data_IF_233262280860
#
_entry.id   IF_233262280860
#
_cell.length_a   1.000
_cell.length_b   1.000
_cell.length_c   1.000
_cell.angle_alpha   90.00
_cell.angle_beta   90.00
_cell.angle_gamma   90.00
#
_symmetry.space_group_name_H-M   'P 1'
#
loop_
_entity.id
_entity.type
_entity.pdbx_description
1 polymer ?
#
# COMPACT_ATOMS: atom_id res chain seq x y z
N UNK A 1 17.33 2.24 4.36
CA UNK A 1 18.11 1.58 3.40
C UNK A 1 17.70 2.71 1.93
N UNK A 2 18.77 3.04 1.25
CA UNK A 2 18.76 4.10 0.12
C UNK A 2 18.47 3.45 -0.96
N UNK A 3 17.69 3.54 -2.60
CA UNK A 3 18.59 2.82 -3.75
C UNK A 3 19.48 4.12 -4.31
N UNK A 4 20.12 3.69 -5.18
CA UNK A 4 20.77 4.02 -5.77
C UNK A 4 20.23 5.27 -7.08
N UNK A 5 19.99 6.22 -7.26
CA UNK A 5 19.42 7.05 -8.21
C UNK A 5 18.83 6.74 -9.57
N UNK A 6 19.86 5.86 -10.38
CA UNK A 6 20.13 5.53 -11.49
C UNK A 6 19.00 4.13 -12.34
N UNK A 7 18.82 3.43 -11.06
CA UNK A 7 17.90 1.71 -11.24
C UNK A 7 16.61 2.24 -10.27
N UNK A 8 16.19 3.22 -9.40
CA UNK A 8 15.44 3.24 -8.66
C UNK A 8 14.76 4.26 -9.02
N UNK A 9 13.36 4.57 -9.35
CA UNK A 9 12.75 5.62 -9.84
C UNK A 9 11.85 6.48 -8.58
N UNK A 10 11.61 5.34 -7.12
CA UNK A 10 10.51 5.85 -6.55
C UNK A 10 10.85 4.46 -5.66
N UNK A 11 10.43 5.04 -4.06
CA UNK A 11 10.65 4.15 -2.92
C UNK A 11 9.30 5.23 -1.83
N UNK A 12 8.79 4.25 -1.68
CA UNK A 12 7.53 4.12 -0.98
C UNK A 12 8.06 2.94 0.39
N UNK A 13 7.84 3.10 1.53
CA UNK A 13 8.31 2.12 2.69
C UNK A 13 7.01 2.59 3.79
N UNK A 14 6.45 1.66 4.29
CA UNK A 14 6.11 1.89 5.62
C UNK A 14 5.88 1.15 6.83
N UNK A 15 5.75 1.57 8.22
CA UNK A 15 5.84 0.54 9.49
C UNK A 15 4.72 0.65 10.27
N UNK A 16 4.07 -0.39 10.50
CA UNK A 16 2.96 0.04 11.73
C UNK A 16 2.62 -1.13 12.12
N UNK A 17 2.43 -0.95 14.05
CA UNK A 17 1.93 -1.82 14.79
C UNK A 17 1.71 -2.83 14.44
N UNK A 18 1.27 -4.58 14.19
CA UNK A 18 0.11 -5.13 13.87
C UNK A 18 -1.11 -5.11 14.85
N UNK A 19 -1.85 -4.53 14.84
CA UNK A 19 -3.25 -3.76 16.22
C UNK A 19 -4.10 -3.45 14.71
N UNK A 20 -5.35 -3.50 15.34
CA UNK A 20 -6.47 -3.02 15.18
C UNK A 20 -6.43 -1.43 14.90
N UNK A 21 -7.10 -1.47 13.78
CA UNK A 21 -7.30 0.35 13.33
C UNK A 21 -8.24 0.90 14.79
N UNK A 22 -7.96 2.24 15.07
CA UNK A 22 -9.06 2.79 16.14
C UNK A 22 -10.42 2.87 15.42
N UNK A 23 -11.47 3.15 15.97
CA UNK A 23 -13.06 3.23 15.49
C UNK A 23 -12.70 4.34 14.84
N UNK A 24 -13.69 3.90 13.47
CA UNK A 24 -13.92 4.91 12.19
C UNK A 24 -12.76 5.22 11.53
N UNK A 25 -11.63 4.44 11.89
CA UNK A 25 -10.57 4.92 10.86
C UNK A 25 -10.75 4.06 9.62
N UNK A 26 -11.14 3.03 9.38
CA UNK A 26 -11.15 1.80 8.79
C UNK A 26 -12.17 2.49 7.44
N UNK A 27 -13.31 3.33 8.15
CA UNK A 27 -14.20 3.47 6.78
C UNK A 27 -13.55 4.57 6.20
N UNK A 28 -13.05 5.94 7.12
CA UNK A 28 -12.35 6.85 6.01
C UNK A 28 -10.99 6.81 5.19
N UNK A 29 -10.82 5.59 5.30
CA UNK A 29 -9.11 4.84 4.38
C UNK A 29 -9.04 4.02 3.95
N UNK A 30 -10.75 3.18 3.00
CA UNK A 30 -11.06 2.20 2.50
C UNK A 30 -12.30 2.72 1.37
N UNK A 31 -12.23 1.80 0.45
CA UNK A 31 -13.60 1.83 -0.30
C UNK A 31 -14.25 1.01 0.04
N UNK A 32 -15.43 0.60 -0.02
CA UNK A 32 -16.50 -0.19 -0.15
C UNK A 32 -15.96 -1.70 -0.28
N UNK A 33 -15.36 -1.71 -1.98
CA UNK A 33 -14.61 -2.71 -2.38
C UNK A 33 -13.53 -3.62 -1.92
N UNK A 34 -12.73 -2.62 -1.38
CA UNK A 34 -11.59 -2.87 -0.74
C UNK A 34 -11.89 -3.73 0.70
N UNK A 35 -13.50 -3.30 1.65
CA UNK A 35 -13.94 -4.25 2.55
C UNK A 35 -14.08 -5.17 2.80
N UNK A 36 -14.70 -5.99 1.31
CA UNK A 36 -15.16 -6.74 0.75
C UNK A 36 -14.20 -7.51 0.56
N UNK A 37 -13.23 -7.38 -0.15
CA UNK A 37 -12.04 -8.10 -0.69
C UNK A 37 -10.85 -8.45 0.79
N UNK A 38 -10.55 -7.30 1.61
CA UNK A 38 -10.06 -8.11 2.74
C UNK A 38 -10.76 -8.55 3.91
N UNK A 39 -12.12 -8.85 4.20
CA UNK A 39 -12.96 -9.63 4.28
C UNK A 39 -12.90 -11.24 4.22
N UNK A 40 -12.62 -11.51 2.76
CA UNK A 40 -12.25 -12.79 2.24
C UNK A 40 -10.84 -13.28 2.29
N UNK A 41 -9.58 -11.98 2.84
CA UNK A 41 -8.59 -12.70 3.49
C UNK A 41 -8.55 -13.58 4.72
N UNK A 42 -7.44 -14.51 4.88
CA UNK A 42 -7.80 -15.55 5.91
C UNK A 42 -7.46 -14.13 7.16
N UNK A 43 -8.75 -15.02 7.92
CA UNK A 43 -8.52 -14.26 9.57
C UNK A 43 -7.79 -14.02 10.77
N UNK A 44 -6.00 -14.67 10.04
CA UNK A 44 -5.45 -14.69 11.20
C UNK A 44 -4.58 -13.07 11.72
N UNK A 45 -5.15 -12.02 10.23
CA UNK A 45 -4.00 -11.00 10.33
C UNK A 45 -4.76 -9.73 10.54
N UNK A 46 -4.47 -8.14 11.09
CA UNK A 46 -5.00 -7.02 10.85
C UNK A 46 -5.36 -6.54 9.09
N UNK A 47 -5.88 -7.31 8.47
CA UNK A 47 -6.02 -6.80 7.20
C UNK A 47 -6.21 -5.04 6.98
N UNK A 48 -7.25 -4.66 8.07
CA UNK A 48 -7.28 -3.41 8.31
C UNK A 48 -6.20 -2.41 8.11
N UNK A 49 -5.57 -2.92 8.74
CA UNK A 49 -4.02 -2.38 9.19
C UNK A 49 -3.13 -2.49 7.91
N UNK A 50 -3.08 -3.88 7.95
CA UNK A 50 -2.06 -4.06 6.36
C UNK A 50 -2.83 -3.11 5.06
N UNK A 51 -3.48 -2.87 4.98
CA UNK A 51 -4.40 -1.85 3.99
C UNK A 51 -3.97 -0.32 4.02
N UNK A 52 -4.05 -0.43 5.67
CA UNK A 52 -3.59 1.00 6.31
C UNK A 52 -2.41 1.45 5.58
N UNK A 53 -1.31 0.57 5.68
CA UNK A 53 0.07 0.54 6.09
C UNK A 53 0.79 0.43 4.32
N UNK A 54 0.03 -0.30 3.72
CA UNK A 54 0.24 -0.13 1.88
C UNK A 54 -0.63 0.83 1.25
N UNK A 55 -1.23 1.74 1.48
CA UNK A 55 -1.79 2.82 1.26
C UNK A 55 -1.28 4.04 1.94
N UNK A 56 -0.19 4.31 2.75
CA UNK A 56 0.79 5.03 3.19
C UNK A 56 1.93 4.89 2.20
N UNK A 57 2.40 3.67 2.02
CA UNK A 57 3.86 3.21 0.88
C UNK A 57 3.68 3.57 -0.11
N UNK A 58 2.18 3.80 -0.90
CA UNK A 58 1.39 4.25 -2.06
C UNK A 58 2.05 5.42 -1.82
N UNK A 59 1.42 6.43 -1.36
CA UNK A 59 1.70 8.12 -1.22
C UNK A 59 2.77 8.50 -1.16
N UNK A 60 4.14 7.43 -0.20
CA UNK A 60 5.20 7.67 -0.03
C UNK A 60 6.44 7.46 -1.57
N UNK A 61 5.91 6.69 -2.33
CA UNK A 61 5.81 6.29 -3.25
C UNK A 61 5.54 7.27 -4.29
N UNK A 62 4.50 7.73 -4.17
CA UNK A 62 3.79 8.56 -5.52
C UNK A 62 4.28 10.05 -5.23
N UNK A 63 4.11 10.30 -4.20
CA UNK A 63 4.50 12.10 -3.82
C UNK A 63 6.09 12.50 -4.58
N UNK A 64 6.94 12.14 -4.51
CA UNK A 64 8.14 12.40 -5.47
C UNK A 64 8.03 12.76 -7.05
N UNK A 65 7.17 11.27 -6.75
CA UNK A 65 7.18 11.47 -9.15
C UNK A 65 5.91 12.62 -9.72
N UNK A 66 5.22 13.34 -8.64
CA UNK A 66 3.76 13.68 -8.76
C UNK A 66 3.37 14.99 -8.04
N UNK A 67 4.27 15.33 -7.41
CA UNK A 67 4.27 16.28 -6.36
C UNK A 67 2.72 16.86 -6.12
N UNK A 68 1.48 15.80 -6.16
CA UNK A 68 -0.07 15.82 -5.65
C UNK A 68 -0.05 15.38 -4.80
N UNK A 69 -1.12 15.24 -4.18
CA UNK A 69 -1.72 14.85 -3.26
C UNK A 69 -2.47 13.64 -3.93
N UNK A 70 -2.87 12.02 -2.98
CA UNK A 70 -3.32 10.76 -3.25
C UNK A 70 -3.82 10.84 -1.96
N UNK A 71 -5.45 10.48 -1.87
CA UNK A 71 -6.26 10.28 -1.30
C UNK A 71 -5.83 8.69 -0.66
N UNK A 72 -6.72 8.24 0.26
CA UNK A 72 -6.64 7.10 0.33
C UNK A 72 -8.01 6.21 -0.10
N UNK A 73 -8.86 6.93 -0.90
CA UNK A 73 -9.93 6.63 -2.14
C UNK A 73 -9.22 7.10 -3.45
N UNK A 74 -8.07 7.47 -3.24
CA UNK A 74 -8.01 7.91 -4.83
C UNK A 74 -6.71 6.78 -5.51
N UNK A 75 -6.66 5.37 -4.94
CA UNK A 75 -5.99 4.20 -4.85
C UNK A 75 -7.17 2.71 -4.36
N UNK A 76 -7.05 2.10 -5.06
CA UNK A 76 -7.48 0.66 -5.05
C UNK A 76 -6.42 -0.28 -4.82
N UNK A 77 -6.27 -1.07 -3.63
CA UNK A 77 -5.08 -1.78 -3.72
C UNK A 77 -5.81 -3.56 -2.95
N UNK A 78 -5.48 -4.47 -4.03
CA UNK A 78 -5.49 -6.06 -4.37
C UNK A 78 -4.29 -6.62 -3.36
N UNK A 79 -4.49 -7.53 -2.41
CA UNK A 79 -3.70 -8.61 -2.02
C UNK A 79 -3.72 -9.70 -2.14
N UNK A 80 -2.45 -10.52 -2.38
CA UNK A 80 -1.92 -11.42 -3.26
C UNK A 80 -1.41 -12.54 -1.32
N UNK A 81 -1.50 -13.85 -1.40
CA UNK A 81 -1.22 -13.83 0.03
C UNK A 81 -0.08 -14.83 -0.07
N UNK A 82 1.08 -15.08 0.03
CA UNK A 82 2.65 -16.19 0.01
C UNK A 82 1.09 -17.39 1.11
N UNK A 83 1.66 -18.76 0.66
CA UNK A 83 1.66 -19.95 1.23
C UNK A 83 1.70 -19.73 2.92
N UNK A 84 3.10 -19.12 3.82
CA UNK A 84 3.48 -18.72 4.78
C UNK A 84 2.21 -18.18 5.26
N UNK A 85 1.41 -17.53 5.08
CA UNK A 85 -0.21 -16.76 5.67
C UNK A 85 0.44 -14.95 5.83
N UNK A 86 1.99 -14.67 6.10
CA UNK A 86 2.54 -13.92 6.76
C UNK A 86 3.22 -12.24 5.67
N UNK A 87 3.24 -12.95 4.59
CA UNK A 87 4.06 -11.94 3.64
C UNK A 87 3.23 -12.59 2.17
N UNK A 88 3.48 -11.01 1.46
CA UNK A 88 2.46 -11.43 0.18
C UNK A 88 3.29 -10.21 -0.66
N UNK A 89 2.34 -10.09 -1.95
CA UNK A 89 2.06 -9.14 -3.07
C UNK A 89 0.83 -8.08 -2.35
N UNK A 90 0.94 -7.04 -3.32
CA UNK A 90 0.00 -5.86 -2.98
C UNK A 90 -0.28 -5.25 -4.24
N UNK A 91 -1.06 -4.81 -5.15
CA UNK A 91 -1.05 -3.99 -5.99
C UNK A 91 -1.92 -3.09 -5.94
N UNK A 92 -1.09 -1.63 -5.69
CA UNK A 92 -1.88 -0.47 -5.37
C UNK A 92 -2.48 0.43 -7.28
N UNK A 93 -3.59 -0.39 -7.40
CA UNK A 93 -4.13 0.84 -8.77
C UNK A 93 -4.83 2.23 -8.63
N UNK A 94 -3.90 3.15 -9.21
CA UNK A 94 -4.43 4.93 -9.14
C UNK A 94 -5.47 4.78 -10.04
N UNK A 95 -6.50 5.67 -9.29
CA UNK A 95 -8.14 6.07 -9.23
C UNK A 95 -7.97 7.16 -9.85
N UNK A 96 -7.29 8.15 -9.87
CA UNK A 96 -6.83 9.42 -10.50
C UNK A 96 -6.14 9.60 -11.61
N UNK A 97 -5.58 10.72 -11.97
CA UNK A 97 -4.83 11.54 -13.26
C UNK A 97 -3.25 10.93 -12.52
N UNK A 98 -2.57 9.58 -13.40
CA UNK A 98 -1.56 9.41 -13.03
C UNK A 98 -0.19 9.96 -13.51
N UNK A 99 -0.20 11.02 -14.06
CA UNK A 99 0.65 11.92 -14.82
C UNK A 99 1.82 12.31 -13.93
N UNK A 100 3.18 11.74 -14.31
CA UNK A 100 4.17 11.94 -13.36
C UNK A 100 4.94 13.30 -13.86
N UNK A 101 5.56 14.12 -13.20
CA UNK A 101 6.83 14.97 -13.40
C UNK A 101 7.73 14.71 -14.20
N UNK A 102 8.02 12.79 -14.42
CA UNK A 102 8.73 12.84 -15.52
C UNK A 102 8.53 11.55 -15.83
N UNK A 103 8.75 10.66 -16.99
CA UNK A 103 8.90 9.43 -17.69
C UNK A 103 7.51 8.84 -17.68
N UNK A 104 7.28 8.06 -17.37
CA UNK A 104 5.07 7.19 -17.60
C UNK A 104 4.60 7.53 -16.80
N UNK A 105 3.17 7.42 -16.76
CA UNK A 105 2.36 7.44 -15.53
C UNK A 105 1.91 6.76 -14.65
N UNK A 106 1.90 7.19 -13.25
CA UNK A 106 1.74 5.79 -12.10
C UNK A 106 0.07 5.03 -12.45
N UNK A 107 0.00 3.89 -13.20
CA UNK A 107 -1.53 3.87 -13.10
C UNK A 107 -1.75 2.38 -12.58
N UNK A 108 -0.44 1.63 -11.62
CA UNK A 108 -0.70 0.38 -11.26
C UNK A 108 0.92 0.18 -9.86
N UNK A 109 0.98 0.50 -8.85
CA UNK A 109 2.24 0.11 -8.33
C UNK A 109 2.33 -0.54 -7.39
N UNK A 110 2.88 -1.93 -7.69
CA UNK A 110 3.62 -3.16 -7.18
C UNK A 110 4.67 -2.90 -6.06
N UNK A 111 3.53 -3.32 -4.83
CA UNK A 111 4.34 -3.54 -3.16
C UNK A 111 4.16 -5.05 -3.28
N UNK A 112 5.30 -5.11 -1.68
CA UNK A 112 5.38 -6.46 -0.49
C UNK A 112 5.11 -5.94 0.45
N UNK A 113 4.17 -6.94 0.94
CA UNK A 113 3.89 -6.63 2.43
C UNK A 113 4.53 -7.87 3.07
N UNK A 114 4.95 -7.49 4.65
CA UNK A 114 4.94 -8.87 5.87
C UNK A 114 4.89 -8.17 7.16
N UNK A 115 4.28 -9.09 7.86
CA UNK A 115 4.30 -9.21 9.38
C UNK A 115 5.04 -10.03 10.17
N UNK A 116 5.74 -9.64 10.89
CA UNK A 116 6.97 -10.21 11.45
C UNK A 116 7.02 -9.27 13.01
N UNK A 117 7.25 -9.88 14.06
CA UNK A 117 7.23 -9.57 16.04
C UNK A 117 6.42 -8.34 15.88
N UNK A 118 4.91 -8.31 15.64
CA UNK A 118 3.97 -7.83 15.83
C UNK A 118 3.98 -6.20 15.22
N UNK A 119 5.11 -5.98 13.56
CA UNK A 119 5.19 -5.40 13.09
C UNK A 119 4.54 -5.59 11.41
N UNK A 120 3.73 -4.70 10.97
CA UNK A 120 3.79 -4.55 9.37
C UNK A 120 4.44 -3.68 8.69
N UNK A 121 5.06 -4.24 8.01
CA UNK A 121 6.13 -3.30 6.82
C UNK A 121 5.73 -3.49 5.57
N UNK A 122 5.31 -2.86 4.90
CA UNK A 122 5.11 -2.77 3.47
C UNK A 122 6.42 -1.74 2.25
N UNK A 123 6.42 -1.98 1.03
CA UNK A 123 7.27 -1.41 0.34
C UNK A 123 6.83 -1.11 -0.96
N UNK A 124 7.14 -0.33 -2.01
CA UNK A 124 6.98 -0.48 -3.13
C UNK A 124 8.37 0.11 -3.75
N UNK A 125 9.18 -0.25 -4.68
CA UNK A 125 9.89 0.22 -5.42
C UNK A 125 9.53 0.48 -6.93
N UNK A 126 9.73 1.62 -7.88
CA UNK A 126 9.64 1.41 -8.65
C UNK A 126 11.18 1.81 -10.19
#
# INVERSE_FOLDING_TARGET
MVGRSPAVRSLGIDAEPHDVLPDGVLDAITLDEERHEIAALPDRLHWDRILFCAKEATYKAWFPMTRRWLGFEDAHIVFDVDPEGTTGVFVSKILIDGTALSGPPLTALRGRWLVRNSLVLTAIVL
#
